data_IF_806207680433
#
_entry.id   IF_806207680433
#
_cell.length_a   1.000
_cell.length_b   1.000
_cell.length_c   1.000
_cell.angle_alpha   90.00
_cell.angle_beta   90.00
_cell.angle_gamma   90.00
#
_symmetry.space_group_name_H-M   'P 1'
#
loop_
_entity.id
_entity.type
_entity.pdbx_description
1 polymer ?
#
# COMPACT_ATOMS: atom_id res chain seq x y z
N UNK A 1 -9.17 28.52 -9.59
CA UNK A 1 -8.42 29.12 -9.98
C UNK A 1 -7.24 29.57 -9.67
N UNK A 2 -7.04 30.15 -8.26
CA UNK A 2 -5.71 30.90 -7.85
C UNK A 2 -4.39 29.93 -7.80
N UNK A 3 -4.91 28.28 -7.58
CA UNK A 3 -3.63 27.29 -6.51
C UNK A 3 -3.48 26.67 -8.57
N UNK A 4 -3.94 27.05 -9.66
CA UNK A 4 -3.63 26.45 -10.55
C UNK A 4 -2.33 27.76 -11.61
N UNK A 5 -2.90 28.56 -11.31
CA UNK A 5 -1.95 30.43 -11.75
C UNK A 5 -0.64 29.78 -11.05
N UNK A 6 -0.91 29.64 -10.10
CA UNK A 6 0.60 28.99 -8.79
C UNK A 6 1.36 28.26 -9.52
N UNK A 7 0.58 26.45 -9.68
CA UNK A 7 1.38 25.70 -10.58
C UNK A 7 2.12 25.74 -11.72
N UNK A 8 1.32 26.90 -12.39
CA UNK A 8 1.73 27.30 -14.21
C UNK A 8 3.54 27.93 -13.47
N UNK A 9 3.89 28.32 -12.60
CA UNK A 9 5.57 28.77 -12.26
C UNK A 9 5.65 27.99 -11.87
N UNK A 10 6.28 26.74 -11.87
CA UNK A 10 6.87 25.52 -11.92
C UNK A 10 6.97 24.76 -12.73
N UNK A 11 7.85 24.00 -13.26
CA UNK A 11 8.28 23.26 -14.35
C UNK A 11 8.16 21.57 -13.48
N UNK A 12 7.15 20.85 -13.92
CA UNK A 12 7.35 19.51 -13.11
C UNK A 12 8.05 18.50 -14.21
N UNK A 13 8.86 17.79 -13.66
CA UNK A 13 10.04 16.98 -14.31
C UNK A 13 9.14 15.37 -13.97
N UNK A 14 9.74 14.93 -15.39
CA UNK A 14 9.07 13.19 -14.66
C UNK A 14 9.48 12.59 -13.40
N UNK A 15 8.17 11.82 -12.59
CA UNK A 15 9.29 11.59 -11.51
C UNK A 15 9.82 10.08 -12.29
N UNK A 16 10.97 10.05 -10.93
CA UNK A 16 11.43 9.09 -11.02
C UNK A 16 11.10 7.29 -10.49
N UNK A 17 9.95 7.42 -9.68
CA UNK A 17 8.98 6.88 -9.03
C UNK A 17 7.63 7.25 -9.54
N UNK A 18 6.73 5.62 -9.31
CA UNK A 18 5.26 6.26 -9.74
C UNK A 18 4.91 6.90 -8.33
N UNK A 19 3.43 7.59 -8.87
CA UNK A 19 3.55 8.36 -7.62
C UNK A 19 1.47 7.98 -8.04
N UNK A 20 1.09 7.73 -6.81
CA UNK A 20 0.00 6.90 -6.49
C UNK A 20 -0.71 8.28 -6.29
N UNK A 21 -1.97 8.44 -7.16
CA UNK A 21 -3.17 9.41 -7.21
C UNK A 21 -3.80 9.75 -6.10
N UNK A 22 -4.22 10.59 -5.89
CA UNK A 22 -5.28 10.41 -4.91
C UNK A 22 -6.41 10.45 -5.25
N UNK A 23 -7.03 10.95 -6.31
CA UNK A 23 -8.12 11.36 -6.84
C UNK A 23 -8.32 9.45 -7.74
N UNK A 24 -7.67 9.02 -8.57
CA UNK A 24 -7.31 7.91 -9.47
C UNK A 24 -7.00 6.42 -8.51
N UNK A 25 -6.00 6.40 -7.65
CA UNK A 25 -6.00 5.21 -7.13
C UNK A 25 -4.78 4.63 -7.96
N UNK A 26 -3.95 5.35 -9.03
CA UNK A 26 -3.67 4.80 -10.06
C UNK A 26 -2.48 5.33 -9.83
N UNK A 27 -0.66 4.76 -10.45
CA UNK A 27 0.64 5.27 -10.37
C UNK A 27 0.21 5.98 -12.11
N UNK A 28 0.94 7.47 -11.80
CA UNK A 28 1.10 8.03 -12.86
C UNK A 28 2.98 8.91 -12.96
N UNK A 29 3.92 8.78 -13.83
CA UNK A 29 4.62 9.89 -13.48
C UNK A 29 5.11 10.99 -14.32
N UNK A 30 3.94 11.24 -15.50
CA UNK A 30 4.88 12.22 -16.23
C UNK A 30 4.51 13.59 -15.72
N UNK A 31 5.57 14.65 -15.77
CA UNK A 31 5.52 15.66 -15.20
C UNK A 31 4.20 16.76 -15.95
N UNK A 32 4.10 16.30 -17.26
CA UNK A 32 2.92 17.24 -17.23
C UNK A 32 1.32 16.43 -16.75
N UNK A 33 1.74 15.61 -16.28
CA UNK A 33 0.41 15.28 -15.65
C UNK A 33 0.00 15.33 -14.15
N UNK A 34 1.17 16.05 -13.71
CA UNK A 34 1.49 16.43 -12.29
C UNK A 34 0.66 17.17 -11.73
N UNK A 35 0.73 18.31 -12.31
CA UNK A 35 -0.24 19.85 -12.43
C UNK A 35 -1.48 19.12 -12.69
N UNK A 36 -2.31 18.96 -13.19
CA UNK A 36 -3.57 18.54 -13.93
C UNK A 36 -4.13 17.39 -12.33
N UNK A 37 -3.27 16.70 -11.98
CA UNK A 37 -3.62 15.92 -11.01
C UNK A 37 -3.64 16.01 -9.48
N UNK A 38 -2.46 17.12 -9.06
CA UNK A 38 -2.51 18.27 -8.15
C UNK A 38 -3.86 19.05 -8.32
N UNK A 39 -4.43 19.62 -8.88
CA UNK A 39 -5.59 20.63 -9.33
C UNK A 39 -6.83 19.94 -8.80
N UNK A 40 -6.95 18.49 -9.59
CA UNK A 40 -8.00 17.79 -9.48
C UNK A 40 -8.25 17.34 -7.89
N UNK A 41 -6.96 16.98 -7.31
CA UNK A 41 -6.68 16.76 -5.97
C UNK A 41 -7.65 17.51 -5.03
N UNK A 42 -7.68 18.69 -5.18
CA UNK A 42 -8.04 19.95 -4.37
C UNK A 42 -9.67 19.84 -4.01
N UNK A 43 -10.05 19.28 -5.29
CA UNK A 43 -11.76 19.32 -5.82
C UNK A 43 -12.24 17.50 -5.65
N UNK A 44 -11.66 16.87 -5.51
CA UNK A 44 -11.34 15.28 -5.60
C UNK A 44 -11.39 14.47 -4.34
N UNK A 45 -12.25 13.61 -3.73
CA UNK A 45 -12.02 13.05 -2.30
C UNK A 45 -10.46 12.19 -2.74
N UNK A 46 -10.23 11.42 -1.05
CA UNK A 46 -8.92 11.22 -1.22
C UNK A 46 -9.38 9.52 -1.00
N UNK A 47 -8.77 8.74 -2.18
CA UNK A 47 -9.07 7.35 -2.52
C UNK A 47 -8.53 6.40 -1.55
N UNK A 48 -7.77 6.37 -0.60
CA UNK A 48 -7.04 5.83 -0.03
C UNK A 48 -7.24 4.74 -0.17
N UNK A 49 -8.60 3.81 1.00
CA UNK A 49 -8.33 2.58 0.68
C UNK A 49 -8.73 1.65 -0.48
N UNK A 50 -8.56 2.49 -2.10
CA UNK A 50 -8.49 1.96 -3.36
C UNK A 50 -6.66 2.44 -3.66
N UNK A 51 -5.88 3.32 -3.31
CA UNK A 51 -4.69 3.28 -3.57
C UNK A 51 -4.04 1.75 -2.59
N UNK A 52 -4.04 1.87 -1.37
CA UNK A 52 -3.72 0.75 -0.18
C UNK A 52 -4.05 -1.02 -1.12
N UNK A 53 -5.15 -1.34 -1.83
CA UNK A 53 -5.50 -2.30 -2.34
C UNK A 53 -4.70 -2.44 -3.93
N UNK A 54 -4.69 -1.48 -4.23
CA UNK A 54 -3.63 -1.18 -5.64
C UNK A 54 -2.31 -1.50 -5.38
N UNK A 55 -1.35 -1.05 -4.13
CA UNK A 55 0.02 -1.34 -3.81
C UNK A 55 -0.58 -2.81 -3.35
N UNK A 56 -1.49 -3.20 -2.39
CA UNK A 56 -1.32 -5.07 -2.05
C UNK A 56 -1.38 -5.96 -3.01
N UNK A 57 -2.09 -5.29 -4.38
CA UNK A 57 -2.20 -6.35 -5.74
C UNK A 57 -0.84 -6.59 -6.34
N UNK A 58 -0.14 -4.95 -6.29
CA UNK A 58 1.21 -5.21 -6.76
C UNK A 58 2.38 -6.02 -6.04
N UNK A 59 2.15 -6.40 -4.84
CA UNK A 59 2.70 -7.38 -4.16
C UNK A 59 3.70 -6.30 -3.23
N UNK A 60 3.13 -5.13 -2.87
CA UNK A 60 3.65 -3.75 -1.86
C UNK A 60 4.33 -4.58 -0.54
N UNK A 61 4.82 -4.93 -0.02
CA UNK A 61 4.53 -5.76 1.57
C UNK A 61 5.00 -4.83 2.61
N UNK A 62 5.56 -3.68 2.01
CA UNK A 62 6.36 -2.97 3.12
C UNK A 62 6.38 -1.12 2.69
N UNK A 63 5.60 -0.47 3.26
CA UNK A 63 5.83 1.53 3.43
C UNK A 63 6.95 1.73 4.29
N UNK A 64 7.19 3.09 3.77
CA UNK A 64 7.62 4.00 4.59
C UNK A 64 6.69 4.97 4.74
N UNK A 65 6.50 5.85 6.33
CA UNK A 65 5.48 6.35 6.44
C UNK A 65 6.38 7.68 6.58
N UNK A 66 6.69 8.70 5.84
CA UNK A 66 7.50 10.01 5.91
C UNK A 66 6.76 11.06 6.97
N UNK A 67 7.12 11.43 8.50
CA UNK A 67 6.25 12.15 9.08
C UNK A 67 6.23 11.76 10.31
N UNK A 68 5.93 12.97 11.45
CA UNK A 68 5.79 12.62 12.62
C UNK A 68 3.98 11.94 12.79
N UNK A 69 3.97 11.45 13.99
CA UNK A 69 2.37 10.85 14.41
C UNK A 69 1.82 9.60 14.16
N UNK A 70 2.50 8.85 12.99
CA UNK A 70 2.13 7.83 12.65
C UNK A 70 0.94 7.44 12.10
N UNK A 71 -0.03 8.65 11.29
CA UNK A 71 -1.30 8.73 11.32
C UNK A 71 -1.55 7.54 9.78
N UNK A 72 -0.95 8.20 8.66
CA UNK A 72 -0.98 6.61 7.59
C UNK A 72 -0.53 5.49 7.87
N UNK A 73 0.15 4.99 9.12
CA UNK A 73 0.47 3.77 9.34
C UNK A 73 -0.88 3.42 9.79
N UNK A 74 -1.45 4.26 11.09
CA UNK A 74 -2.62 3.69 11.20
C UNK A 74 -3.85 3.67 10.59
N UNK A 75 -3.82 4.47 9.46
CA UNK A 75 -5.05 4.40 8.55
C UNK A 75 -4.74 2.82 7.80
N UNK A 76 -3.28 2.69 7.26
CA UNK A 76 -3.29 1.66 6.70
C UNK A 76 -3.51 0.09 7.05
N UNK A 77 -3.16 0.17 8.53
CA UNK A 77 -3.60 -1.13 9.50
C UNK A 77 -5.31 -1.67 9.63
N UNK A 78 -5.90 -0.65 9.82
CA UNK A 78 -7.22 -0.29 9.54
C UNK A 78 -7.59 -0.46 8.07
N UNK A 79 -7.33 -0.23 6.82
CA UNK A 79 -7.13 -1.12 5.59
C UNK A 79 -6.89 -2.31 5.12
N UNK A 80 -5.74 -3.01 5.70
CA UNK A 80 -4.72 -4.51 5.20
C UNK A 80 -4.06 -4.25 6.51
N UNK A 81 -3.72 -5.55 6.86
CA UNK A 81 -2.44 -5.78 7.57
C UNK A 81 -1.52 -7.04 6.76
N UNK A 82 -1.54 -7.04 5.51
CA UNK A 82 -0.80 -7.63 4.60
C UNK A 82 0.62 -6.95 4.21
N UNK A 83 0.36 -5.32 4.69
CA UNK A 83 1.71 -4.42 4.40
C UNK A 83 2.17 -3.92 5.95
N UNK A 84 3.45 -4.03 5.91
CA UNK A 84 4.04 -3.66 6.86
C UNK A 84 4.32 -2.11 7.07
N UNK A 85 4.02 -1.22 7.88
CA UNK A 85 4.32 0.21 8.25
C UNK A 85 5.48 0.41 8.86
N UNK A 86 6.35 1.11 8.32
CA UNK A 86 7.53 1.46 9.02
C UNK A 86 7.83 3.24 9.08
N UNK A 87 7.02 3.64 10.32
CA UNK A 87 7.36 5.50 10.38
C UNK A 87 8.94 5.65 10.01
N UNK A 88 9.26 6.47 9.66
CA UNK A 88 10.26 7.75 9.62
C UNK A 88 10.12 9.78 10.08
N UNK A 89 9.98 9.48 11.31
CA UNK A 89 9.16 10.84 11.79
C UNK A 89 11.18 11.58 13.05
N UNK A 90 11.50 10.19 13.26
CA UNK A 90 12.73 11.08 13.94
C UNK A 90 14.11 9.71 13.72
N UNK A 91 14.95 10.28 14.30
CA UNK A 91 16.69 9.61 13.89
C UNK A 91 16.64 8.17 14.64
N UNK A 92 15.55 7.67 15.79
CA UNK A 92 15.29 5.98 15.80
C UNK A 92 14.67 5.46 14.95
N UNK A 93 13.96 5.82 14.18
CA UNK A 93 12.99 5.08 13.31
C UNK A 93 14.09 4.50 12.22
N UNK A 94 15.48 5.13 12.04
CA UNK A 94 16.68 4.87 10.97
C UNK A 94 16.86 3.10 10.92
N UNK A 95 17.32 2.88 12.34
CA UNK A 95 18.11 1.59 12.40
C UNK A 95 17.12 0.43 11.98
N UNK A 96 15.41 0.32 12.28
CA UNK A 96 14.86 -1.06 11.81
C UNK A 96 14.93 -0.72 10.19
N UNK A 97 14.77 0.55 9.54
CA UNK A 97 14.80 0.71 7.64
C UNK A 97 15.90 0.45 7.62
N UNK A 98 16.86 0.27 8.11
CA UNK A 98 18.59 -0.19 7.32
C UNK A 98 19.11 -2.11 7.96
N UNK A 99 18.49 -2.25 8.94
CA UNK A 99 18.24 -3.88 9.48
C UNK A 99 17.29 -4.52 8.12
N UNK A 100 17.79 -4.77 6.90
CA UNK A 100 16.79 -5.99 5.96
C UNK A 100 17.07 -7.22 6.46
N UNK A 101 17.29 -7.89 7.56
CA UNK A 101 17.14 -8.97 7.93
C UNK A 101 16.20 -9.21 8.86
N UNK A 102 16.04 -7.75 9.52
CA UNK A 102 14.82 -7.75 10.54
C UNK A 102 13.74 -7.33 9.93
N UNK A 103 13.73 -7.02 8.96
CA UNK A 103 12.44 -6.32 8.08
C UNK A 103 11.64 -7.92 7.22
N UNK A 104 12.60 -8.39 6.57
CA UNK A 104 12.71 -9.57 6.37
C UNK A 104 11.96 -10.38 7.02
N UNK A 105 12.85 -11.09 8.09
CA UNK A 105 11.76 -11.65 9.45
C UNK A 105 10.34 -11.63 9.97
N UNK A 106 10.24 -9.95 9.70
CA UNK A 106 8.63 -9.68 10.36
C UNK A 106 8.05 -10.01 8.85
N UNK A 107 8.25 -9.91 8.27
CA UNK A 107 7.52 -10.19 6.42
C UNK A 107 7.37 -11.89 6.64
N UNK A 108 8.14 -12.89 7.06
CA UNK A 108 8.11 -13.97 6.89
C UNK A 108 7.37 -14.53 8.26
N UNK A 109 6.73 -13.88 9.57
CA UNK A 109 6.35 -14.37 10.19
C UNK A 109 4.68 -14.18 9.40
N UNK A 110 4.22 -12.56 9.21
CA UNK A 110 3.10 -12.64 8.83
C UNK A 110 2.43 -13.72 7.96
N UNK A 111 3.30 -13.65 6.65
CA UNK A 111 2.87 -14.61 6.17
C UNK A 111 2.72 -16.36 6.65
N UNK A 112 3.19 -16.59 7.63
CA UNK A 112 3.23 -17.55 8.38
C UNK A 112 1.74 -17.70 9.01
N UNK A 113 1.82 -16.69 9.48
CA UNK A 113 0.48 -16.18 10.22
C UNK A 113 -0.80 -16.38 9.06
N UNK A 114 -0.59 -15.58 8.04
CA UNK A 114 -1.47 -15.96 6.87
C UNK A 114 -1.86 -17.21 6.16
N UNK A 115 -0.50 -18.10 6.22
CA UNK A 115 -0.87 -19.30 5.79
C UNK A 115 -1.77 -20.30 6.82
N UNK A 116 -1.24 -20.10 8.25
CA UNK A 116 -2.02 -21.11 9.17
C UNK A 116 -3.26 -20.47 8.66
N UNK A 117 -4.66 -19.20 8.77
CA UNK A 117 -5.32 -18.95 8.80
C UNK A 117 -5.78 -19.35 7.49
N UNK A 118 -5.40 -19.45 6.23
CA UNK A 118 -5.55 -20.27 5.23
C UNK A 118 -5.67 -21.61 5.13
N UNK A 119 -5.03 -22.35 5.78
CA UNK A 119 -5.23 -23.79 6.09
C UNK A 119 -5.76 -24.25 6.90
N UNK A 120 -6.54 -23.18 7.79
CA UNK A 120 -7.79 -23.68 9.07
C UNK A 120 -8.76 -23.22 7.97
N UNK A 121 -9.12 -22.38 7.46
CA UNK A 121 -10.00 -21.71 6.13
C UNK A 121 -10.21 -22.89 5.46
N UNK A 122 -9.52 -23.39 4.70
CA UNK A 122 -9.41 -24.62 3.80
C UNK A 122 -10.26 -26.02 4.56
N UNK A 123 -9.83 -26.40 5.33
CA UNK A 123 -10.13 -27.73 6.18
C UNK A 123 -11.27 -27.49 6.90
N UNK A 124 -11.92 -26.06 7.70
CA UNK A 124 -13.19 -26.09 7.93
C UNK A 124 -14.41 -25.66 6.54
N UNK A 125 -13.63 -25.06 5.70
CA UNK A 125 -14.62 -24.58 4.43
C UNK A 125 -15.58 -25.66 3.93
N UNK A 126 -16.43 -25.92 3.48
CA UNK A 126 -17.19 -27.05 3.76
C UNK A 126 -17.03 -27.50 1.31
N UNK A 127 -16.46 -28.72 1.75
CA UNK A 127 -16.34 -29.08 0.55
C UNK A 127 -17.40 -29.52 -0.40
N UNK A 128 -17.34 -29.02 -1.32
CA UNK A 128 -18.12 -28.96 -2.29
C UNK A 128 -17.73 -30.07 -3.40
N UNK A 129 -16.85 -30.82 -3.32
CA UNK A 129 -16.81 -31.38 -4.26
C UNK A 129 -17.83 -32.90 -3.93
N UNK A 130 -18.55 -32.84 -5.39
CA UNK A 130 -19.99 -33.60 -5.31
C UNK A 130 -19.44 -34.79 -6.34
N UNK A 131 -17.96 -35.21 -6.55
CA UNK A 131 -17.41 -36.18 -6.58
C UNK A 131 -17.12 -37.41 -5.35
N UNK A 132 -18.14 -38.03 -5.16
CA UNK A 132 -17.59 -39.01 -3.39
C UNK A 132 -16.30 -40.29 -3.98
N UNK A 133 -16.44 -40.42 -5.23
CA UNK A 133 -15.60 -41.52 -5.84
C UNK A 133 -14.04 -41.13 -5.60
N UNK A 134 -13.85 -39.35 -5.62
CA UNK A 134 -12.40 -39.09 -5.45
C UNK A 134 -11.94 -39.23 -4.05
N UNK A 135 -12.75 -39.64 -3.33
CA UNK A 135 -12.06 -39.67 -2.00
C UNK A 135 -12.39 -40.94 -1.30
N UNK A 136 -12.07 -42.08 -2.32
CA UNK A 136 -12.36 -43.71 -1.76
C UNK A 136 -11.49 -43.97 -2.59
N UNK A 137 -9.91 -43.96 -1.95
CA UNK A 137 -8.78 -44.78 -2.48
C UNK A 137 -8.68 -45.51 -0.70
#
# INVERSE_FOLDING_TARGET
EQFQTVLHRYSFRDAAWPIISNVTARPYSSGNSISEHLKQHMMMPVRWTESMHYLLLHGVTEVIEMGPNNVLAGLLRKTTNHIVPYPLGQTSDVPPLSNSAERKKHIVHLRKKQLNKLMIQSVIARNYNKDSAAYSN
#
